data_IF_819226608755
#
_entry.id   IF_819226608755
#
_cell.length_a   1.000
_cell.length_b   1.000
_cell.length_c   1.000
_cell.angle_alpha   90.00
_cell.angle_beta   90.00
_cell.angle_gamma   90.00
#
_symmetry.space_group_name_H-M   'P 1'
#
loop_
_entity.id
_entity.type
_entity.pdbx_description
1 polymer ?
#
# COMPACT_ATOMS: atom_id res chain seq x y z
N UNK A 1 -9.46 21.49 0.81
CA UNK A 1 -10.42 20.78 0.05
C UNK A 1 -10.65 19.57 -0.23
N UNK A 2 -11.66 18.62 -0.53
CA UNK A 2 -11.30 17.21 -0.39
C UNK A 2 -9.84 16.74 -0.65
N UNK A 3 -9.30 17.92 -1.66
CA UNK A 3 -8.28 16.87 -2.43
C UNK A 3 -7.37 16.81 -1.14
N UNK A 4 -6.86 17.69 0.00
CA UNK A 4 -6.06 17.44 0.76
C UNK A 4 -6.11 16.53 1.91
N UNK A 5 -6.78 15.54 1.57
CA UNK A 5 -7.32 14.26 3.05
C UNK A 5 -6.10 13.22 3.06
N UNK A 6 -5.60 12.27 1.78
CA UNK A 6 -4.63 12.03 1.51
C UNK A 6 -3.05 12.87 2.27
N UNK A 7 -2.95 13.61 2.32
CA UNK A 7 -1.69 14.23 2.92
C UNK A 7 -1.81 14.31 4.41
N UNK A 8 -3.44 14.68 4.74
CA UNK A 8 -3.63 14.75 6.04
C UNK A 8 -2.97 13.33 6.75
N UNK A 9 -4.03 11.93 6.42
CA UNK A 9 -3.15 11.13 6.46
C UNK A 9 -1.83 10.72 6.83
N UNK A 10 -1.24 10.94 5.47
CA UNK A 10 0.12 10.96 5.48
C UNK A 10 1.19 11.29 6.90
N UNK A 11 0.71 12.59 7.01
CA UNK A 11 1.68 13.52 7.64
C UNK A 11 1.31 13.19 9.24
N UNK A 12 -0.25 12.13 9.37
CA UNK A 12 -0.50 11.69 11.11
C UNK A 12 0.47 10.48 10.73
N UNK A 13 0.17 9.73 9.98
CA UNK A 13 1.28 8.36 10.09
C UNK A 13 3.02 8.91 10.11
N UNK A 14 3.76 9.63 9.57
CA UNK A 14 5.06 10.42 9.41
C UNK A 14 5.26 11.21 11.19
N UNK A 15 4.66 11.75 11.92
CA UNK A 15 3.96 11.92 13.06
C UNK A 15 3.69 10.53 14.08
N UNK A 16 3.12 9.85 13.79
CA UNK A 16 2.75 8.74 14.45
C UNK A 16 4.13 7.87 14.35
N UNK A 17 5.19 7.72 13.61
CA UNK A 17 6.36 7.04 13.38
C UNK A 17 7.53 8.17 14.25
N UNK A 18 7.17 9.42 14.12
CA UNK A 18 8.60 9.95 14.68
C UNK A 18 8.40 10.37 16.43
N UNK A 19 6.87 9.58 17.19
CA UNK A 19 6.42 10.11 17.91
C UNK A 19 6.76 8.35 18.98
N UNK A 20 6.74 7.56 18.20
CA UNK A 20 7.04 6.62 18.77
C UNK A 20 8.73 6.41 19.02
N UNK A 21 9.05 6.96 18.04
CA UNK A 21 10.51 6.61 18.00
C UNK A 21 11.30 7.76 19.25
N UNK A 22 11.20 8.48 18.96
CA UNK A 22 11.17 9.89 20.48
C UNK A 22 10.70 9.82 21.72
N UNK A 23 9.66 8.71 21.49
CA UNK A 23 9.60 8.22 23.07
C UNK A 23 9.46 6.65 23.33
N UNK A 24 10.18 6.02 22.15
CA UNK A 24 10.66 4.71 22.26
C UNK A 24 9.15 3.71 23.03
N UNK A 25 7.93 4.20 22.42
CA UNK A 25 6.78 3.65 22.72
C UNK A 25 6.54 2.94 21.80
N UNK A 26 6.00 1.51 22.10
CA UNK A 26 5.88 0.68 20.36
C UNK A 26 4.29 0.68 20.54
N UNK A 27 3.93 0.92 21.59
CA UNK A 27 2.08 0.99 20.91
C UNK A 27 2.06 2.20 20.55
N UNK A 28 2.93 2.76 19.38
CA UNK A 28 2.64 4.12 18.53
C UNK A 28 3.21 3.68 17.55
N UNK A 29 3.95 2.47 17.53
CA UNK A 29 4.24 2.26 15.99
C UNK A 29 3.52 2.17 14.89
N UNK A 30 3.54 2.46 14.07
CA UNK A 30 2.12 2.07 12.76
C UNK A 30 2.34 0.75 12.37
N UNK A 31 1.21 0.03 12.34
CA UNK A 31 0.58 -0.62 12.02
C UNK A 31 0.23 -1.11 10.83
N UNK A 32 -0.16 -2.21 10.03
CA UNK A 32 -0.26 -2.94 8.78
C UNK A 32 -1.86 -2.10 8.57
N UNK A 33 -2.58 -1.63 9.39
CA UNK A 33 -3.89 -0.76 9.42
C UNK A 33 -3.73 0.65 9.46
N UNK A 34 -2.91 1.11 9.91
CA UNK A 34 -2.48 2.40 9.75
C UNK A 34 -1.80 2.79 8.11
N UNK A 35 -0.99 1.92 7.97
CA UNK A 35 -0.75 2.03 6.26
C UNK A 35 -1.43 1.84 5.57
N UNK A 36 -2.43 0.23 5.54
CA UNK A 36 -3.62 0.52 4.62
C UNK A 36 -4.77 1.84 4.64
N UNK A 37 -4.41 2.38 5.62
CA UNK A 37 -5.42 3.44 5.89
C UNK A 37 -5.22 4.75 4.76
N UNK A 38 -3.75 4.97 4.86
CA UNK A 38 -3.28 6.21 3.91
C UNK A 38 -3.08 5.69 2.54
N UNK A 39 -2.30 4.35 2.15
CA UNK A 39 -2.53 3.70 1.23
C UNK A 39 -4.20 3.56 0.13
N UNK A 40 -5.32 3.08 1.21
CA UNK A 40 -6.51 3.53 0.43
C UNK A 40 -7.37 4.89 0.24
N UNK A 41 -6.27 5.95 0.82
CA UNK A 41 -6.88 7.06 1.16
C UNK A 41 -6.53 7.94 -0.19
N UNK A 42 -5.10 6.92 -0.83
CA UNK A 42 -4.48 7.91 -2.15
C UNK A 42 -5.25 6.56 -3.32
N UNK A 43 -5.36 5.59 -3.04
CA UNK A 43 -5.89 4.91 -3.81
C UNK A 43 -7.83 4.83 -4.23
N UNK A 44 -8.37 5.67 -3.78
CA UNK A 44 -9.18 6.50 -3.70
C UNK A 44 -9.71 7.64 -4.47
N UNK A 45 -8.50 8.01 -5.35
CA UNK A 45 -8.32 9.25 -6.19
C UNK A 45 -7.01 8.68 -6.90
N UNK A 46 -6.96 7.80 -7.65
CA UNK A 46 -6.20 7.32 -8.06
C UNK A 46 -4.35 7.38 -8.36
N UNK A 47 -4.07 8.15 -7.16
CA UNK A 47 -2.67 8.46 -6.53
C UNK A 47 -1.85 7.30 -6.88
N UNK A 48 -1.76 6.78 -7.76
CA UNK A 48 -0.98 5.53 -8.04
C UNK A 48 0.45 5.56 -7.15
N UNK A 49 1.17 6.37 -7.83
CA UNK A 49 2.54 6.70 -7.27
C UNK A 49 2.76 7.13 -5.42
N UNK A 50 1.98 7.45 -4.65
CA UNK A 50 1.80 7.82 -3.14
C UNK A 50 1.18 7.15 -2.55
N UNK A 51 0.42 5.80 -3.23
CA UNK A 51 0.06 4.13 -2.78
C UNK A 51 1.37 3.27 -3.26
N UNK A 52 2.12 3.21 -4.31
CA UNK A 52 3.02 2.42 -4.29
C UNK A 52 4.74 2.26 -3.44
N UNK A 53 4.61 3.84 -2.86
CA UNK A 53 5.71 4.85 -2.64
C UNK A 53 5.45 4.22 -0.99
N UNK A 54 4.14 4.29 -0.32
CA UNK A 54 3.75 3.82 0.92
C UNK A 54 4.15 2.76 1.43
N UNK A 55 3.33 1.79 0.67
CA UNK A 55 3.22 0.30 0.03
C UNK A 55 5.44 -0.11 0.60
N UNK A 56 6.04 0.64 -0.19
CA UNK A 56 7.25 0.58 -0.18
C UNK A 56 7.87 0.69 1.37
N UNK A 57 7.52 2.14 1.65
CA UNK A 57 7.86 2.19 3.08
C UNK A 57 7.55 1.23 4.36
N UNK A 58 6.31 0.83 4.02
CA UNK A 58 6.04 -0.25 4.90
C UNK A 58 6.73 -1.06 4.86
N UNK A 59 7.27 -1.85 3.69
CA UNK A 59 8.18 -2.96 3.88
C UNK A 59 9.45 -2.87 4.07
N UNK A 60 9.80 -1.39 3.84
CA UNK A 60 11.61 -1.53 3.58
C UNK A 60 12.24 -0.97 4.83
N UNK A 61 11.25 0.30 5.16
CA UNK A 61 11.65 1.07 6.43
C UNK A 61 11.28 0.39 7.80
N UNK A 62 9.55 0.16 7.76
CA UNK A 62 9.14 0.51 8.74
C UNK A 62 8.55 -2.12 9.00
N UNK A 63 9.41 -1.99 8.57
CA UNK A 63 9.17 -3.93 8.04
C UNK A 63 8.21 -4.09 8.89
N UNK A 64 6.73 -3.38 8.08
CA UNK A 64 5.51 -4.06 8.78
C UNK A 64 5.44 -4.82 7.82
N UNK A 65 4.53 -6.17 7.66
CA UNK A 65 4.46 -6.81 6.80
C UNK A 65 3.16 -7.15 6.14
N UNK A 66 2.85 -6.46 4.75
CA UNK A 66 1.74 -6.04 3.61
C UNK A 66 1.05 -7.01 3.76
N UNK A 67 -0.76 -6.83 3.31
CA UNK A 67 -1.74 -8.31 3.67
C UNK A 67 -1.97 -8.26 2.11
N UNK A 68 -2.47 -8.70 1.60
CA UNK A 68 -3.24 -8.85 0.06
C UNK A 68 -4.08 -7.37 0.18
N UNK A 69 -4.74 -6.88 1.21
CA UNK A 69 -5.43 -5.76 0.73
C UNK A 69 -4.75 -4.44 0.46
N UNK A 70 -3.12 -4.59 0.99
CA UNK A 70 -2.16 -3.32 0.94
C UNK A 70 -1.76 -3.31 -0.75
N UNK A 71 -2.00 -4.70 -0.98
CA UNK A 71 -1.58 -4.84 -2.24
C UNK A 71 -2.55 -4.58 -3.61
N UNK A 72 -3.48 -5.06 -3.10
CA UNK A 72 -4.99 -4.97 -3.93
C UNK A 72 -5.58 -3.17 -4.02
N UNK A 73 -5.14 -2.75 -2.93
CA UNK A 73 -5.49 -1.12 -2.45
C UNK A 73 -4.47 -0.54 -3.97
N UNK A 74 -2.69 -0.90 -4.07
CA UNK A 74 -2.21 -0.47 -4.59
C UNK A 74 -2.35 -0.26 -6.03
N UNK A 75 -2.97 -1.93 -6.36
CA UNK A 75 -3.56 -2.04 -7.66
C UNK A 75 -4.60 -1.05 -8.34
N UNK A 76 -5.88 -1.06 -7.77
CA UNK A 76 -6.58 -0.31 -7.70
C UNK A 76 -6.03 1.34 -7.20
N UNK A 77 -5.36 1.76 -7.16
CA UNK A 77 -5.04 3.45 -7.03
C UNK A 77 -4.00 3.20 -9.27
N UNK A 78 -3.78 2.17 -9.34
CA UNK A 78 -3.44 1.83 -10.43
C UNK A 78 -4.11 2.03 -11.68
N UNK A 79 -5.33 0.97 -11.18
CA UNK A 79 -6.25 0.97 -12.39
C UNK A 79 -7.14 2.24 -12.44
N UNK A 80 -7.27 3.31 -11.18
CA UNK A 80 -8.01 4.21 -11.74
C UNK A 80 -7.02 5.45 -11.81
N UNK A 81 -5.92 5.31 -12.05
CA UNK A 81 -4.86 6.27 -12.49
C UNK A 81 -4.40 6.48 -14.00
N UNK A 82 -4.79 7.34 -14.48
CA UNK A 82 -4.68 7.86 -16.06
C UNK A 82 -3.01 7.53 -16.48
N UNK A 83 -2.27 6.70 -15.93
CA UNK A 83 -1.08 6.62 -16.10
C UNK A 83 -0.71 5.15 -17.08
N UNK A 84 -0.06 5.51 -18.37
CA UNK A 84 -0.01 4.65 -19.36
C UNK A 84 0.86 3.09 -18.89
N UNK A 85 1.94 3.23 -17.57
CA UNK A 85 2.15 2.20 -17.26
C UNK A 85 1.49 1.46 -16.17
N UNK A 86 -0.16 1.59 -15.87
CA UNK A 86 -0.55 1.07 -14.87
C UNK A 86 -0.87 -0.32 -15.00
N UNK A 87 -1.26 -0.75 -15.99
CA UNK A 87 -1.11 -2.62 -16.21
C UNK A 87 -0.14 -3.23 -15.90
N UNK A 88 1.47 -2.52 -16.07
CA UNK A 88 2.88 -3.18 -16.07
C UNK A 88 2.97 -2.81 -14.68
N UNK A 89 2.93 -2.00 -14.22
CA UNK A 89 2.77 -1.87 -12.36
C UNK A 89 1.85 -2.67 -11.64
N UNK A 90 0.67 -2.84 -12.29
CA UNK A 90 -0.31 -4.11 -11.47
C UNK A 90 0.33 -5.59 -11.74
N UNK A 91 1.02 -5.57 -12.96
CA UNK A 91 1.56 -7.01 -13.09
C UNK A 91 2.87 -7.09 -12.43
N UNK A 92 3.58 -6.09 -12.05
CA UNK A 92 4.95 -6.12 -11.01
C UNK A 92 4.51 -6.30 -9.82
N UNK A 93 3.58 -5.42 -9.31
CA UNK A 93 2.69 -5.71 -7.92
C UNK A 93 2.39 -7.45 -7.76
N UNK A 94 1.72 -7.69 -8.76
CA UNK A 94 0.98 -9.42 -8.55
C UNK A 94 2.35 -10.04 -8.86
N UNK A 95 3.10 -10.25 -9.44
CA UNK A 95 5.03 -10.40 -9.48
C UNK A 95 5.10 -11.10 -8.09
N UNK A 96 5.32 -9.73 -7.66
CA UNK A 96 5.86 -9.30 -5.84
C UNK A 96 4.99 -10.14 -5.11
N UNK A 97 4.05 -10.18 -5.09
CA UNK A 97 2.98 -10.72 -4.08
C UNK A 97 3.44 -12.25 -4.27
N UNK A 98 3.68 -12.53 -5.24
CA UNK A 98 4.07 -14.45 -5.26
C UNK A 98 5.04 -14.55 -5.26
N UNK A 99 5.98 -13.86 -4.78
CA UNK A 99 7.88 -13.84 -4.82
C UNK A 99 7.62 -13.64 -3.28
N UNK A 100 6.69 -12.66 -2.30
CA UNK A 100 6.43 -12.67 -1.19
C UNK A 100 6.04 -13.58 -0.36
N UNK A 101 4.54 -13.87 -0.66
CA UNK A 101 4.13 -15.06 -0.47
C UNK A 101 5.06 -16.67 -0.19
N UNK A 102 5.59 -17.02 -1.20
CA UNK A 102 6.59 -17.74 -1.56
C UNK A 102 8.10 -18.04 -0.30
N UNK A 103 8.45 -16.90 -0.25
CA UNK A 103 9.69 -16.52 0.23
C UNK A 103 9.94 -16.18 1.95
N UNK A 104 9.05 -15.71 2.35
CA UNK A 104 8.10 -15.08 3.55
C UNK A 104 7.11 -15.89 3.98
N UNK A 105 6.99 -17.01 3.21
CA UNK A 105 5.85 -18.00 4.30
C UNK A 105 4.44 -16.95 4.80
N UNK A 106 3.97 -15.67 4.45
CA UNK A 106 2.92 -14.77 4.38
C UNK A 106 1.78 -15.42 4.10
N UNK A 107 1.44 -16.03 4.93
CA UNK A 107 0.35 -16.92 4.98
C UNK A 107 -1.09 -15.46 5.09
N UNK A 108 -1.63 -15.90 3.58
CA UNK A 108 -2.83 -15.06 3.69
C UNK A 108 -2.44 -13.61 2.25
N UNK A 109 -1.02 -13.83 1.90
CA UNK A 109 -0.50 -13.05 1.02
C UNK A 109 -0.37 -13.40 -0.37
N UNK A 110 -1.29 -14.35 -0.43
CA UNK A 110 -1.27 -15.17 -1.90
C UNK A 110 -2.34 -14.22 -3.33
N UNK A 111 -1.87 -13.76 -4.15
CA UNK A 111 -3.30 -13.70 -4.94
C UNK A 111 -4.33 -14.19 -5.44
N UNK A 112 -5.41 -13.48 -5.05
CA UNK A 112 -6.75 -13.92 -4.94
C UNK A 112 -7.88 -13.24 -6.27
N UNK A 113 -8.75 -13.72 -6.80
CA UNK A 113 -9.65 -13.43 -7.73
C UNK A 113 -9.92 -12.10 -7.71
N UNK A 114 -9.54 -11.06 -6.48
CA UNK A 114 -9.89 -9.68 -6.47
C UNK A 114 -8.70 -8.74 -7.28
N UNK A 115 -7.19 -9.95 -6.92
CA UNK A 115 -6.17 -9.09 -7.44
C UNK A 115 -6.36 -9.44 -9.17
N UNK A 116 -6.78 -10.68 -9.44
CA UNK A 116 -6.51 -10.96 -11.29
C UNK A 116 -7.19 -9.43 -11.72
N UNK A 117 -9.15 -9.43 -11.40
CA UNK A 117 -10.21 -8.72 -11.88
C UNK A 117 -9.14 -7.10 -11.69
N UNK A 118 -8.78 -6.99 -10.64
CA UNK A 118 -7.93 -5.49 -10.52
C UNK A 118 -6.86 -5.33 -11.66
N UNK A 119 -6.22 -5.93 -12.48
CA UNK A 119 -5.37 -6.45 -12.97
C UNK A 119 -5.80 -6.44 -14.15
N UNK A 120 -7.22 -6.69 -14.63
CA UNK A 120 -7.93 -7.00 -15.86
C UNK A 120 -8.36 -5.42 -16.22
N UNK A 121 -8.78 -4.86 -14.67
CA UNK A 121 -9.23 -3.21 -14.89
C UNK A 121 -8.66 -2.43 -15.17
N UNK A 122 -7.20 -2.78 -15.01
CA UNK A 122 -6.42 -1.72 -14.98
C UNK A 122 -6.19 -1.73 -16.84
N UNK A 123 -6.28 -2.89 -17.67
CA UNK A 123 -6.17 -2.53 -19.09
C UNK A 123 -7.00 -2.29 -20.20
#
# INVERSE_FOLDING_TARGET
TADDAPERCKRLLDEMSLLAKSTNNKDLTPDVVTYNTVIDSYARRGRAQEADKTLREMLLKAKVVPTVVSFNSVMNAWSKSDAEDGPERCKVLLATMDVLASSKNINGLAPNTITYNTVIDAY
#
